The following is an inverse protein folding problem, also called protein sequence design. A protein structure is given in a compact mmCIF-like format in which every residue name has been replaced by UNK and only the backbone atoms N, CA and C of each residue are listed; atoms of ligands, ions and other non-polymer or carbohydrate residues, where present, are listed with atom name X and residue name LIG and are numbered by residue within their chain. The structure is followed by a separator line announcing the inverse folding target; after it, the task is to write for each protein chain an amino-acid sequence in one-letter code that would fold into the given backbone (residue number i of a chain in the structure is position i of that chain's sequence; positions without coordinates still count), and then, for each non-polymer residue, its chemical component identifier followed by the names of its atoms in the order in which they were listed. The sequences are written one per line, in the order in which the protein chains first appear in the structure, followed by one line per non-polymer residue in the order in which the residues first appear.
data_IF_721517668124
#
_entry.id   IF_721517668124
#
_cell.length_a   1.000
_cell.length_b   1.000
_cell.length_c   1.000
_cell.angle_alpha   90.00
_cell.angle_beta   90.00
_cell.angle_gamma   90.00
#
_symmetry.space_group_name_H-M   'P 1'
#
loop_
_entity.id
_entity.type
_entity.pdbx_description
1 polymer ?
#
# COMPACT_ATOMS: atom_id res chain seq x y z
N UNK A 1 32.24 -93.74 21.63
CA UNK A 1 32.20 -91.91 21.86
C UNK A 1 32.49 -91.06 20.95
N UNK A 2 31.63 -90.44 20.28
CA UNK A 2 31.99 -89.53 19.30
C UNK A 2 32.19 -88.24 19.79
N UNK A 3 33.22 -87.34 19.12
CA UNK A 3 33.42 -85.91 19.70
C UNK A 3 32.28 -85.29 19.26
N UNK A 4 32.06 -84.45 19.66
CA UNK A 4 31.39 -83.11 19.18
C UNK A 4 32.24 -81.96 18.27
N UNK A 5 30.86 -81.96 16.69
CA UNK A 5 30.73 -80.88 15.52
C UNK A 5 31.59 -79.32 15.86
N UNK A 6 32.29 -78.87 16.04
CA UNK A 6 31.97 -77.29 16.27
C UNK A 6 31.11 -76.49 15.09
N UNK A 7 30.18 -75.71 15.52
CA UNK A 7 29.31 -75.34 14.14
C UNK A 7 30.39 -73.58 14.22
N UNK A 8 30.98 -72.83 12.74
CA UNK A 8 30.75 -71.84 12.68
C UNK A 8 29.70 -71.15 12.21
N UNK A 9 29.36 -70.15 13.25
CA UNK A 9 28.59 -68.80 13.07
C UNK A 9 29.25 -67.64 12.05
N UNK A 10 29.14 -67.39 10.92
CA UNK A 10 29.32 -66.54 10.13
C UNK A 10 28.36 -65.67 10.25
N UNK A 11 28.83 -64.51 10.75
CA UNK A 11 28.24 -63.73 11.21
C UNK A 11 28.04 -62.40 10.04
N UNK A 12 26.95 -62.04 9.40
CA UNK A 12 26.95 -60.96 8.40
C UNK A 12 27.31 -59.54 9.15
N UNK A 13 27.70 -58.65 8.90
CA UNK A 13 28.24 -57.23 9.37
C UNK A 13 27.10 -56.45 8.33
N UNK A 14 25.99 -56.09 8.94
CA UNK A 14 25.27 -54.73 8.28
C UNK A 14 25.68 -53.66 8.44
N UNK A 15 26.22 -53.17 6.83
CA UNK A 15 26.98 -51.72 7.06
C UNK A 15 25.56 -50.89 6.68
N UNK A 16 25.34 -49.92 8.10
CA UNK A 16 24.45 -49.04 7.60
C UNK A 16 24.81 -47.68 7.09
N UNK A 17 24.90 -47.45 6.08
CA UNK A 17 24.91 -46.35 4.98
C UNK A 17 24.28 -45.33 5.58
N UNK A 18 24.74 -44.10 6.45
CA UNK A 18 23.96 -43.08 7.06
C UNK A 18 23.99 -41.83 5.87
N UNK A 19 23.07 -41.40 5.04
CA UNK A 19 23.17 -40.61 4.26
C UNK A 19 22.69 -39.23 5.06
N UNK A 20 23.76 -38.43 4.95
CA UNK A 20 23.78 -37.08 5.60
C UNK A 20 23.11 -36.02 4.78
N UNK A 21 21.67 -35.93 4.46
CA UNK A 21 21.30 -34.78 3.87
C UNK A 21 21.76 -33.64 4.09
N UNK A 22 22.43 -32.74 3.43
CA UNK A 22 22.87 -31.00 3.24
C UNK A 22 21.72 -30.83 3.07
N UNK A 23 20.76 -30.24 4.49
CA UNK A 23 19.79 -29.51 4.05
C UNK A 23 20.27 -27.89 4.05
N UNK A 24 20.07 -27.68 2.41
CA UNK A 24 20.47 -26.10 2.01
C UNK A 24 19.33 -25.40 2.52
N UNK A 25 19.45 -24.63 3.87
CA UNK A 25 19.01 -23.35 4.72
C UNK A 25 18.94 -22.22 3.57
N UNK A 26 18.15 -22.18 2.41
CA UNK A 26 18.30 -20.74 2.08
C UNK A 26 18.00 -19.84 2.63
N UNK A 27 19.26 -19.38 3.57
CA UNK A 27 19.00 -17.97 4.00
C UNK A 27 18.30 -17.03 3.32
N UNK A 28 17.00 -17.05 4.46
CA UNK A 28 16.31 -15.72 3.58
C UNK A 28 16.51 -14.23 3.74
N UNK A 29 17.36 -13.74 2.73
CA UNK A 29 17.56 -11.95 2.63
C UNK A 29 16.94 -11.27 3.35
N UNK A 30 17.23 -10.72 4.54
CA UNK A 30 16.42 -10.00 5.47
C UNK A 30 15.95 -8.80 4.52
N UNK A 31 14.14 -9.01 4.04
CA UNK A 31 13.64 -7.79 3.67
C UNK A 31 14.49 -6.44 3.72
N UNK A 32 14.80 -5.78 2.82
CA UNK A 32 15.38 -4.67 2.82
C UNK A 32 14.70 -3.78 3.44
N UNK A 33 15.29 -3.25 4.60
CA UNK A 33 14.63 -1.95 5.96
C UNK A 33 14.00 -0.90 4.74
N UNK A 34 12.94 -0.76 4.93
CA UNK A 34 11.89 0.06 4.35
C UNK A 34 11.82 1.30 5.39
N UNK A 35 12.11 2.73 4.47
CA UNK A 35 11.86 3.66 5.48
C UNK A 35 11.25 4.70 4.64
N UNK A 36 10.27 5.18 5.75
CA UNK A 36 8.96 5.66 5.12
C UNK A 36 9.34 7.34 5.09
N UNK A 37 8.34 8.06 4.65
CA UNK A 37 8.78 9.47 3.95
C UNK A 37 9.48 10.71 5.38
N UNK A 38 10.13 11.20 5.50
CA UNK A 38 10.40 12.49 6.29
C UNK A 38 9.37 12.58 6.57
N UNK A 39 9.51 13.25 8.15
CA UNK A 39 8.29 13.66 8.91
C UNK A 39 8.50 15.53 8.59
N UNK A 40 7.76 15.75 8.75
CA UNK A 40 7.66 17.59 8.59
C UNK A 40 8.05 17.88 7.51
N UNK A 41 7.54 17.06 6.85
CA UNK A 41 8.40 17.56 5.28
C UNK A 41 7.68 18.41 4.47
N UNK A 42 7.97 19.13 3.51
CA UNK A 42 7.47 19.65 2.14
C UNK A 42 6.73 18.69 1.33
N UNK A 43 5.50 18.74 1.15
CA UNK A 43 5.14 18.11 0.46
C UNK A 43 4.15 18.35 -1.01
N UNK A 44 4.12 17.55 -1.66
CA UNK A 44 3.27 18.01 -3.39
C UNK A 44 2.50 16.86 -3.50
N UNK A 45 1.51 17.01 -4.03
CA UNK A 45 0.97 16.25 -4.35
C UNK A 45 0.41 16.39 -6.40
N UNK A 46 0.93 15.56 -6.78
CA UNK A 46 1.06 15.66 -8.45
C UNK A 46 0.27 14.32 -9.03
N UNK A 47 -0.75 13.19 -8.50
CA UNK A 47 -1.49 12.53 -9.15
C UNK A 47 -2.33 12.95 -10.50
N UNK A 48 -2.53 14.27 -10.62
CA UNK A 48 -3.41 14.61 -11.55
C UNK A 48 -2.38 15.26 -12.71
N UNK A 49 -1.11 15.13 -12.57
CA UNK A 49 0.10 15.34 -13.74
C UNK A 49 1.18 15.77 -13.28
N UNK A 50 2.68 15.20 -13.74
CA UNK A 50 3.74 15.76 -13.12
C UNK A 50 4.27 16.79 -13.29
N UNK A 51 4.61 18.02 -12.67
CA UNK A 51 5.64 19.16 -12.79
C UNK A 51 6.71 18.82 -12.14
N UNK A 52 7.71 20.30 -12.39
CA UNK A 52 8.95 20.52 -11.76
C UNK A 52 8.38 21.02 -9.96
N UNK A 53 8.33 20.19 -8.94
CA UNK A 53 8.26 20.68 -7.68
C UNK A 53 9.43 21.84 -7.37
N UNK A 54 8.02 22.48 -6.55
CA UNK A 54 8.93 24.14 -5.36
C UNK A 54 9.78 23.72 -4.75
N UNK A 55 10.90 24.41 -4.80
CA UNK A 55 12.12 24.29 -3.82
C UNK A 55 12.20 23.79 -2.29
N UNK A 56 10.54 24.04 -1.83
CA UNK A 56 10.53 23.81 -0.35
C UNK A 56 10.26 22.26 -0.03
N UNK A 57 9.89 21.82 -1.18
CA UNK A 57 8.80 20.17 -1.31
C UNK A 57 10.26 19.30 -1.22
N UNK A 58 10.65 18.03 -0.25
CA UNK A 58 11.08 17.12 0.00
C UNK A 58 10.46 15.74 -0.32
N UNK A 59 8.90 15.63 -1.15
CA UNK A 59 8.45 14.74 -0.50
C UNK A 59 7.39 14.71 -1.56
N UNK A 60 7.02 13.87 -2.65
CA UNK A 60 5.88 14.36 -3.49
C UNK A 60 5.50 12.87 -4.26
N UNK A 61 4.33 12.62 -4.08
CA UNK A 61 3.24 11.41 -4.93
C UNK A 61 3.02 12.24 -6.02
N UNK A 62 2.59 10.91 -6.98
CA UNK A 62 2.70 11.03 -8.42
C UNK A 62 2.04 9.63 -8.41
N UNK A 63 1.14 9.69 -9.61
CA UNK A 63 0.80 8.70 -10.39
C UNK A 63 1.37 8.08 -11.03
N UNK A 64 1.18 5.97 -10.80
CA UNK A 64 2.07 5.36 -11.17
C UNK A 64 2.46 5.26 -12.71
N UNK A 65 2.16 5.82 -13.83
CA UNK A 65 2.26 6.51 -14.50
C UNK A 65 3.30 7.63 -14.67
N UNK A 66 3.87 7.91 -14.31
CA UNK A 66 4.65 9.20 -14.13
C UNK A 66 6.44 8.49 -13.96
N UNK A 67 7.14 9.70 -14.36
CA UNK A 67 8.30 9.36 -13.74
C UNK A 67 8.38 10.10 -12.24
N UNK A 68 9.71 9.64 -11.57
CA UNK A 68 10.14 10.26 -10.07
C UNK A 68 10.64 11.13 -10.22
N UNK A 69 10.55 12.64 -9.04
CA UNK A 69 10.76 13.27 -8.96
C UNK A 69 12.80 13.57 -8.68
N UNK A 70 13.09 13.59 -9.08
CA UNK A 70 15.22 13.24 -9.26
C UNK A 70 15.41 14.28 -7.65
N UNK A 71 15.74 13.73 -6.85
CA UNK A 71 16.25 14.00 -5.85
C UNK A 71 15.53 14.05 -4.65
N UNK A 72 14.21 13.45 -4.66
CA UNK A 72 13.33 13.56 -3.15
C UNK A 72 12.85 12.56 -3.13
N UNK A 73 11.78 12.07 -1.96
CA UNK A 73 11.65 11.16 -1.72
C UNK A 73 10.16 11.28 -2.17
N UNK A 74 9.55 10.03 -3.47
CA UNK A 74 8.80 9.93 -4.35
C UNK A 74 7.66 9.13 -3.66
N UNK A 75 6.56 9.23 -4.00
CA UNK A 75 5.55 7.99 -3.57
C UNK A 75 5.25 8.05 -4.40
N UNK A 76 4.59 6.38 -4.88
CA UNK A 76 4.24 6.45 -5.93
C UNK A 76 2.27 5.97 -6.12
N UNK A 77 1.53 6.83 -6.54
CA UNK A 77 -0.18 6.60 -6.44
C UNK A 77 -0.34 5.46 -7.42
N UNK A 78 -1.05 4.58 -6.63
CA UNK A 78 -1.93 3.75 -7.48
C UNK A 78 -3.92 3.42 -6.83
N UNK A 79 -4.78 3.36 -7.41
CA UNK A 79 -5.93 3.39 -7.29
C UNK A 79 -6.12 1.59 -7.23
N UNK A 80 -5.90 1.04 -5.36
CA UNK A 80 -5.82 -0.44 -5.72
C UNK A 80 -6.88 -1.10 -5.40
N UNK A 81 -7.98 -0.32 -4.89
CA UNK A 81 -9.47 -0.74 -4.18
C UNK A 81 -10.35 -0.28 -5.72
N UNK A 82 -10.03 0.45 -6.49
CA UNK A 82 -11.23 0.67 -7.65
C UNK A 82 -11.00 0.94 -9.27
N UNK A 83 -11.60 0.85 -9.84
CA UNK A 83 -11.11 0.69 -11.63
C UNK A 83 -11.70 2.35 -11.94
N UNK A 84 -10.63 2.67 -12.40
CA UNK A 84 -10.97 4.13 -12.69
C UNK A 84 -11.82 4.05 -13.87
N UNK A 85 -12.42 5.17 -13.90
CA UNK A 85 -13.44 5.19 -15.49
C UNK A 85 -13.04 4.91 -16.94
N UNK A 86 -13.47 4.26 -17.37
CA UNK A 86 -13.54 3.20 -18.71
C UNK A 86 -11.92 2.17 -18.54
N UNK A 87 -11.80 2.05 -17.73
CA UNK A 87 -10.93 0.39 -17.53
C UNK A 87 -11.41 -1.08 -16.89
N UNK A 88 -12.69 -0.63 -16.24
CA UNK A 88 -14.09 -1.55 -16.36
C UNK A 88 -13.44 -3.18 -17.25
N UNK A 89 -13.23 -3.33 -18.28
CA UNK A 89 -13.30 -3.85 -18.76
C UNK A 89 -11.43 -4.94 -19.21
N UNK A 90 -11.01 -3.89 -18.05
CA UNK A 90 -9.80 -5.00 -17.53
C UNK A 90 -9.44 -5.59 -16.39
N UNK A 91 -11.03 -5.36 -15.54
CA UNK A 91 -11.26 -5.82 -14.48
C UNK A 91 -12.29 -7.37 -14.26
N UNK A 92 -12.71 -7.19 -15.20
CA UNK A 92 -14.33 -8.30 -15.76
C UNK A 92 -14.54 -8.85 -14.41
N UNK A 93 -14.38 -9.87 -13.93
CA UNK A 93 -15.03 -10.52 -13.35
C UNK A 93 -14.46 -10.40 -11.74
N UNK A 94 -13.42 -9.33 -11.17
CA UNK A 94 -12.84 -8.82 -10.55
C UNK A 94 -13.87 -7.64 -9.59
N UNK A 95 -14.80 -6.93 -10.82
CA UNK A 95 -15.38 -5.70 -10.21
C UNK A 95 -16.57 -6.13 -9.14
N UNK A 96 -16.73 -5.67 -8.12
CA UNK A 96 -17.57 -5.36 -7.47
C UNK A 96 -19.38 -5.70 -8.04
N UNK A 97 -20.09 -6.90 -7.92
CA UNK A 97 -21.43 -7.03 -7.84
C UNK A 97 -22.50 -7.12 -7.02
N UNK A 98 -23.41 -6.52 -7.00
CA UNK A 98 -24.68 -6.73 -6.03
C UNK A 98 -25.00 -8.11 -7.06
N UNK A 99 -26.48 -8.68 -5.61
CA UNK A 99 -27.18 -9.29 -6.05
C UNK A 99 -27.97 -9.48 -7.42
N UNK A 100 -28.03 -8.69 -8.13
CA UNK A 100 -28.98 -9.04 -9.70
C UNK A 100 -27.61 -8.79 -10.34
N UNK A 101 -26.30 -8.89 -10.09
CA UNK A 101 -25.18 -8.98 -11.13
C UNK A 101 -24.87 -7.42 -11.61
N UNK A 102 -25.08 -6.23 -11.20
CA UNK A 102 -24.78 -4.82 -11.21
C UNK A 102 -23.86 -4.97 -10.89
N UNK A 103 -22.92 -3.93 -11.78
CA UNK A 103 -21.51 -3.36 -11.02
C UNK A 103 -21.94 -1.94 -9.66
N UNK A 104 -20.34 -2.57 -9.15
CA UNK A 104 -21.22 -1.43 -7.54
C UNK A 104 -20.19 -0.38 -7.95
N UNK A 105 -20.52 0.73 -8.09
CA UNK A 105 -19.96 2.19 -8.35
C UNK A 105 -20.00 3.25 -7.44
N UNK A 106 -18.65 3.50 -7.19
CA UNK A 106 -18.57 5.46 -5.97
C UNK A 106 -19.21 5.81 -7.12
N UNK A 107 -20.08 6.43 -6.14
CA UNK A 107 -20.98 7.60 -7.01
C UNK A 107 -19.89 8.84 -6.80
N UNK A 108 -18.87 9.29 -6.26
CA UNK A 108 -18.25 10.45 -5.86
C UNK A 108 -17.53 10.65 -7.26
N UNK A 109 -16.70 9.36 -7.61
CA UNK A 109 -15.90 9.06 -8.48
C UNK A 109 -15.96 8.30 -9.96
N UNK A 110 -17.44 7.79 -9.71
CA UNK A 110 -17.70 7.22 -10.93
C UNK A 110 -16.70 6.24 -11.02
N UNK A 111 -16.35 5.79 -9.76
CA UNK A 111 -14.99 4.22 -10.29
C UNK A 111 -16.25 3.17 -9.42
N UNK A 112 -15.62 2.02 -10.41
CA UNK A 112 -16.36 0.69 -9.92
C UNK A 112 -15.17 -0.19 -9.13
N UNK A 113 -15.84 -0.87 -7.95
CA UNK A 113 -14.88 -1.08 -6.66
C UNK A 113 -14.77 -2.36 -7.42
N UNK A 114 -14.03 -2.37 -6.96
CA UNK A 114 -12.98 -3.91 -6.84
C UNK A 114 -13.55 -5.28 -5.72
N UNK A 115 -13.60 -6.01 -5.99
CA UNK A 115 -14.64 -7.41 -5.40
C UNK A 115 -13.39 -7.81 -4.53
N UNK A 116 -13.72 -7.64 -3.26
CA UNK A 116 -12.36 -8.23 -2.34
C UNK A 116 -12.90 -9.45 -1.49
N UNK A 117 -14.07 -9.91 -1.39
CA UNK A 117 -15.08 -10.69 -0.99
C UNK A 117 -14.02 -12.06 -0.59
N UNK A 118 -13.52 -12.85 -1.54
CA UNK A 118 -12.88 -13.99 -1.21
C UNK A 118 -11.45 -13.81 -1.85
N UNK A 119 -10.77 -14.95 -0.86
CA UNK A 119 -9.48 -14.83 -1.31
C UNK A 119 -8.60 -14.90 -2.49
N UNK A 120 -9.20 -15.76 -3.20
CA UNK A 120 -9.19 -15.86 -4.88
C UNK A 120 -9.13 -14.40 -5.28
N UNK A 121 -10.34 -13.75 -5.03
CA UNK A 121 -10.19 -12.44 -5.63
C UNK A 121 -9.35 -11.52 -5.57
N UNK A 122 -9.25 -11.52 -4.08
CA UNK A 122 -8.14 -10.58 -3.66
C UNK A 122 -6.81 -11.14 -4.28
N UNK A 123 -6.22 -12.18 -4.23
CA UNK A 123 -5.58 -12.88 -4.76
C UNK A 123 -5.16 -12.00 -6.28
N UNK A 124 -5.82 -12.27 -6.65
CA UNK A 124 -6.18 -11.99 -8.75
C UNK A 124 -6.07 -10.38 -8.53
N UNK A 125 -6.76 -9.60 -8.07
CA UNK A 125 -7.00 -8.19 -7.60
C UNK A 125 -5.25 -8.13 -7.64
N UNK A 126 -4.29 -8.08 -6.37
CA UNK A 126 -3.44 -7.95 -5.70
C UNK A 126 -2.01 -7.91 -7.37
N UNK A 127 -2.39 -8.89 -8.06
CA UNK A 127 -1.59 -9.57 -8.64
C UNK A 127 -1.87 -8.47 -9.92
N UNK A 128 -2.57 -7.67 -10.23
CA UNK A 128 -2.94 -6.71 -11.39
C UNK A 128 -1.92 -5.13 -10.95
N UNK A 129 -2.58 -5.10 -9.39
CA UNK A 129 -1.56 -3.91 -8.55
C UNK A 129 -0.39 -4.35 -8.31
N UNK A 130 0.56 -5.61 -8.40
CA UNK A 130 1.48 -5.60 -7.96
C UNK A 130 2.51 -5.13 -9.46
N UNK A 131 2.08 -5.92 -10.58
CA UNK A 131 2.38 -5.19 -11.22
C UNK A 131 2.77 -4.08 -11.71
N UNK A 132 2.00 -2.84 -11.14
CA UNK A 132 2.35 -1.51 -10.90
C UNK A 132 2.98 -0.68 -9.98
N UNK A 133 3.40 -2.25 -8.78
CA UNK A 133 4.20 -2.02 -7.99
C UNK A 133 5.51 -2.03 -8.12
N UNK A 134 5.59 -2.76 -8.89
CA UNK A 134 7.03 -3.88 -9.79
C UNK A 134 7.46 -2.52 -10.85
N UNK A 135 6.48 -1.95 -11.20
CA UNK A 135 6.78 -0.78 -12.67
C UNK A 135 7.35 0.55 -11.35
N UNK A 136 6.53 0.42 -10.29
CA UNK A 136 7.24 1.61 -9.59
C UNK A 136 8.31 1.62 -8.94
N UNK A 137 8.70 0.21 -8.21
CA UNK A 137 9.86 0.01 -7.71
C UNK A 137 11.05 0.21 -8.70
N UNK A 138 10.50 -0.36 -10.01
CA UNK A 138 11.90 -0.42 -10.97
C UNK A 138 12.22 1.34 -11.74
N UNK A 139 10.84 1.65 -11.30
CA UNK A 139 11.17 3.58 -11.87
C UNK A 139 12.00 4.32 -9.94
N UNK A 140 12.48 3.72 -9.37
CA UNK A 140 12.99 4.41 -8.32
C UNK A 140 12.17 5.09 -7.41
N UNK A 141 11.13 4.80 -6.83
CA UNK A 141 10.10 5.48 -5.89
C UNK A 141 10.35 4.85 -4.85
N UNK A 142 10.08 5.68 -3.53
CA UNK A 142 10.52 5.00 -2.75
C UNK A 142 8.82 4.63 -1.62
N UNK A 143 8.16 4.83 -1.96
CA UNK A 143 6.88 4.11 -1.65
C UNK A 143 5.59 4.31 -2.38
N UNK A 144 4.90 3.52 -1.92
CA UNK A 144 3.47 3.66 -2.42
C UNK A 144 2.03 3.73 -1.79
N UNK A 145 1.05 4.50 -2.65
CA UNK A 145 0.16 5.30 -2.10
C UNK A 145 -1.18 4.86 -2.48
N UNK A 146 -1.70 3.29 -1.81
CA UNK A 146 -2.42 2.60 -2.30
C UNK A 146 -4.33 3.13 -1.92
N UNK A 147 -4.61 3.55 -2.92
CA UNK A 147 -5.69 4.90 -2.82
C UNK A 147 -6.92 3.82 -3.00
N UNK A 148 -8.30 4.74 -2.18
CA UNK A 148 -9.67 3.79 -1.92
C UNK A 148 -9.50 3.01 -1.19
N UNK A 149 -8.74 2.95 -0.22
CA UNK A 149 -8.95 1.51 1.17
C UNK A 149 -10.02 1.40 1.99
N UNK A 150 -10.50 2.49 1.42
CA UNK A 150 -11.78 2.94 2.22
C UNK A 150 -13.36 2.87 1.64
N UNK A 151 -12.92 1.90 0.53
CA UNK A 151 -13.67 1.29 -0.94
C UNK A 151 -15.14 1.03 -0.26
N UNK A 152 -14.52 -0.09 1.05
CA UNK A 152 -15.62 -0.58 1.83
C UNK A 152 -16.77 0.25 2.31
N UNK A 153 -16.68 1.07 2.83
CA UNK A 153 -17.76 2.05 3.26
C UNK A 153 -18.75 2.32 2.20
N UNK A 154 -18.32 2.43 1.00
CA UNK A 154 -19.48 2.60 -0.33
C UNK A 154 -19.56 1.81 -1.00
N UNK A 155 -19.34 0.71 -0.34
CA UNK A 155 -19.58 -0.96 -0.99
C UNK A 155 -21.35 -1.26 -0.99
N UNK A 156 -21.91 -0.50 -0.49
CA UNK A 156 -23.02 -0.81 0.16
C UNK A 156 -23.33 -2.10 0.56
N UNK A 157 -22.34 -2.13 1.87
CA UNK A 157 -22.55 -3.36 2.89
C UNK A 157 -22.03 -4.75 2.04
N UNK A 158 -21.32 -4.57 0.73
CA UNK A 158 -20.83 -6.11 0.20
C UNK A 158 -19.73 -6.20 0.43
N UNK A 159 -18.88 -5.32 0.61
CA UNK A 159 -17.33 -5.38 1.18
C UNK A 159 -17.15 -5.12 2.73
N UNK A 160 -16.41 -5.75 3.43
CA UNK A 160 -15.96 -5.44 4.98
C UNK A 160 -14.95 -4.84 5.01
N UNK A 161 -14.65 -3.37 6.29
CA UNK A 161 -13.22 -3.28 6.98
C UNK A 161 -12.06 -5.15 6.76
N UNK A 162 -12.53 -6.09 7.58
CA UNK A 162 -11.68 -7.20 7.00
C UNK A 162 -11.26 -7.37 5.92
N UNK A 163 -11.64 -7.11 4.48
CA UNK A 163 -11.97 -7.57 3.34
C UNK A 163 -10.51 -6.59 2.55
N UNK A 164 -11.13 -5.39 3.50
CA UNK A 164 -9.87 -4.63 3.10
C UNK A 164 -8.56 -4.83 3.65
N UNK A 165 -8.47 -5.12 4.65
CA UNK A 165 -7.31 -5.16 5.71
C UNK A 165 -7.26 -6.73 4.93
N UNK A 166 -7.57 -7.88 4.48
CA UNK A 166 -6.99 -8.92 4.59
C UNK A 166 -6.25 -8.85 2.55
N UNK A 167 -6.83 -7.90 2.16
CA UNK A 167 -6.11 -7.26 0.54
C UNK A 167 -4.87 -6.68 1.30
N UNK A 168 -5.01 -5.55 1.21
CA UNK A 168 -3.82 -4.56 1.74
C UNK A 168 -2.65 -5.32 2.35
N UNK A 169 -2.70 -6.28 3.35
CA UNK A 169 -1.71 -7.41 3.86
C UNK A 169 -1.26 -8.17 2.62
N UNK A 170 -1.85 -7.83 1.80
CA UNK A 170 -1.14 -8.86 -0.05
C UNK A 170 -0.04 -7.94 -0.35
N UNK A 171 -0.63 -6.45 -0.70
CA UNK A 171 -0.23 -5.16 -0.92
C UNK A 171 1.18 -4.65 -0.21
N UNK A 172 0.95 -4.74 1.19
CA UNK A 172 2.29 -4.12 1.82
C UNK A 172 3.27 -5.20 1.92
N UNK A 173 2.92 -6.75 2.14
CA UNK A 173 3.98 -8.03 2.14
C UNK A 173 4.69 -7.74 0.46
N UNK A 174 3.93 -7.18 -0.70
CA UNK A 174 4.55 -7.45 -2.19
C UNK A 174 5.56 -6.20 -2.01
N UNK A 175 4.81 -5.05 -1.90
CA UNK A 175 5.82 -3.43 -1.67
C UNK A 175 7.14 -3.69 -0.87
N UNK A 176 6.92 -4.27 0.69
CA UNK A 176 8.05 -4.43 1.27
C UNK A 176 8.88 -5.82 0.72
N UNK A 177 8.80 -6.50 0.06
CA UNK A 177 9.91 -7.43 -0.89
C UNK A 177 10.17 -6.74 -2.00
N UNK A 178 9.68 -5.36 -2.43
CA UNK A 178 10.42 -4.54 -3.19
C UNK A 178 11.26 -3.37 -2.64
N UNK A 179 11.36 -3.38 -1.72
CA UNK A 179 11.65 -2.39 -0.42
C UNK A 179 11.15 -0.89 -0.98
N UNK A 180 10.04 -1.13 -0.96
CA UNK A 180 8.55 -0.16 -0.78
C UNK A 180 8.06 0.22 0.34
N UNK A 181 8.31 1.30 1.15
CA UNK A 181 7.22 1.78 2.23
C UNK A 181 6.36 1.59 1.90
N UNK A 182 4.97 1.65 2.43
CA UNK A 182 3.08 1.39 1.64
C UNK A 182 2.26 2.38 2.97
N UNK A 183 2.08 3.34 2.47
CA UNK A 183 0.58 4.15 3.06
C UNK A 183 -0.06 3.36 3.38
N UNK A 184 -1.07 3.84 4.43
CA UNK A 184 -2.52 3.83 5.39
C UNK A 184 -3.48 5.20 4.25
N UNK A 185 -4.13 4.59 3.30
CA UNK A 185 -4.72 6.16 2.61
C UNK A 185 -5.95 5.92 3.40
N UNK A 186 -6.26 7.28 4.51
CA UNK A 186 -7.41 7.43 5.08
C UNK A 186 -7.68 6.69 5.84
N UNK A 187 -8.87 6.23 6.17
CA UNK A 187 -9.36 5.19 7.39
C UNK A 187 -8.77 5.43 8.64
N UNK A 188 -8.83 6.27 9.45
CA UNK A 188 -7.94 6.39 10.74
C UNK A 188 -8.88 5.42 11.56
N UNK A 189 -10.21 5.22 11.58
CA UNK A 189 -10.51 3.84 12.05
C UNK A 189 -10.01 2.71 12.47
N UNK A 190 -8.62 2.31 11.45
CA UNK A 190 -8.10 1.37 11.07
C UNK A 190 -6.96 1.36 11.58
N UNK A 191 -6.20 2.48 11.88
CA UNK A 191 -5.19 3.32 12.45
C UNK A 191 -4.29 2.12 13.54
N UNK A 192 -5.10 1.75 14.53
CA UNK A 192 -4.94 0.27 14.98
C UNK A 192 -4.23 -0.97 15.01
N UNK A 193 -4.93 -1.35 13.44
CA UNK A 193 -4.09 -2.16 12.68
C UNK A 193 -3.07 -2.23 11.66
N UNK A 194 -2.50 -0.83 11.80
CA UNK A 194 -1.29 -0.74 11.39
C UNK A 194 0.05 -1.66 10.99
N UNK A 195 0.60 -2.32 12.08
CA UNK A 195 1.26 -3.21 12.27
C UNK A 195 0.38 -4.40 12.18
N UNK A 196 -0.40 -5.36 12.17
CA UNK A 196 -1.24 -6.31 11.13
C UNK A 196 -1.12 -6.45 9.95
N UNK A 197 -1.63 -5.06 9.62
CA UNK A 197 -1.76 -4.61 7.99
C UNK A 197 -0.41 -4.20 7.09
N UNK A 198 0.94 -3.86 8.17
CA UNK A 198 1.60 -3.96 7.31
C UNK A 198 2.25 -2.74 6.87
N UNK A 199 1.54 -1.79 7.49
CA UNK A 199 1.37 -0.03 7.20
C UNK A 199 2.54 0.79 7.93
N UNK A 200 3.21 1.94 6.98
CA UNK A 200 4.49 2.50 7.64
C UNK A 200 4.45 3.77 7.78
N UNK A 201 3.15 4.55 6.92
CA UNK A 201 3.10 6.16 7.38
C UNK A 201 1.87 6.06 6.86
N UNK A 202 0.78 7.21 6.83
CA UNK A 202 -0.28 7.74 6.68
C UNK A 202 -0.51 9.01 5.31
N UNK A 203 -1.53 8.95 4.70
CA UNK A 203 -2.00 10.08 3.94
C UNK A 203 -3.42 10.30 4.10
N UNK A 204 -3.95 11.58 5.01
CA UNK A 204 -5.10 11.79 5.59
C UNK A 204 -5.45 12.98 4.63
N UNK A 205 -6.85 12.72 3.91
CA UNK A 205 -7.46 13.96 3.11
C UNK A 205 -8.30 14.64 4.07
N UNK A 206 -8.57 15.96 4.22
CA UNK A 206 -9.56 16.76 4.92
C UNK A 206 -9.12 16.15 6.37
N UNK A 207 -8.56 15.39 7.16
CA UNK A 207 -8.16 15.70 8.78
C UNK A 207 -8.54 16.74 9.57
N UNK A 208 -7.77 17.64 8.55
CA UNK A 208 -7.61 18.93 9.51
C UNK A 208 -9.36 19.62 9.62
N UNK A 209 -10.17 19.84 8.21
CA UNK A 209 -11.29 20.38 8.35
C UNK A 209 -12.04 19.31 8.80
N UNK A 210 -12.38 17.92 9.42
CA UNK A 210 -12.79 17.01 9.66
C UNK A 210 -12.41 16.95 11.30
N UNK A 211 -10.87 17.65 11.59
CA UNK A 211 -10.43 17.91 13.04
C UNK A 211 -10.11 16.72 13.65
N UNK A 212 -9.89 15.50 12.71
CA UNK A 212 -9.35 14.00 13.16
C UNK A 212 -7.98 13.62 12.78
N UNK A 213 -7.40 14.58 12.26
CA UNK A 213 -5.72 14.36 11.93
C UNK A 213 -4.95 13.66 13.37
N UNK A 214 -5.24 13.95 14.50
CA UNK A 214 -4.78 13.03 15.64
C UNK A 214 -5.20 11.71 16.14
N UNK A 215 -6.04 11.21 15.20
CA UNK A 215 -6.73 9.67 15.20
C UNK A 215 -5.43 8.74 14.66
N UNK A 216 -4.86 9.13 13.71
CA UNK A 216 -3.40 8.87 12.84
C UNK A 216 -2.28 8.73 13.96
N UNK A 217 -2.12 9.60 14.53
CA UNK A 217 -0.89 9.67 15.37
C UNK A 217 -0.87 8.86 16.12
N UNK A 218 -1.68 8.23 16.98
CA UNK A 218 -0.77 7.19 17.79
C UNK A 218 -0.28 6.18 17.26
N UNK A 219 -0.84 5.52 16.19
CA UNK A 219 -0.17 4.33 15.27
C UNK A 219 0.91 4.87 14.37
N UNK A 220 1.44 6.21 14.22
CA UNK A 220 1.95 6.54 12.84
C UNK A 220 2.90 7.98 13.36
N UNK A 221 2.77 8.40 14.48
CA UNK A 221 3.75 9.05 14.95
C UNK A 221 3.43 10.32 14.00
N UNK A 222 4.28 10.99 13.61
CA UNK A 222 4.63 12.14 12.82
C UNK A 222 4.80 11.86 11.51
N UNK A 223 4.62 10.84 10.85
CA UNK A 223 5.00 9.98 9.49
C UNK A 223 3.60 9.98 9.43
N UNK A 224 3.04 11.14 9.17
CA UNK A 224 1.35 11.40 8.59
C UNK A 224 1.66 12.65 7.53
N UNK A 225 1.09 12.85 6.24
CA UNK A 225 1.21 13.48 5.56
C UNK A 225 -0.46 13.87 5.37
N UNK A 226 -0.84 15.04 5.23
CA UNK A 226 -2.52 15.45 5.21
C UNK A 226 -2.40 16.32 3.89
N UNK A 227 -3.11 16.06 3.58
CA UNK A 227 -3.72 16.67 2.41
C UNK A 227 -5.28 17.81 2.64
N UNK A 228 -5.21 18.78 2.27
CA UNK A 228 -6.37 19.37 2.34
C UNK A 228 -6.99 20.13 1.11
N UNK A 229 -8.41 20.23 0.97
CA UNK A 229 -8.73 20.93 -0.25
C UNK A 229 -9.43 22.41 0.04
N UNK A 230 -9.40 23.03 1.17
CA UNK A 230 -10.03 24.02 1.18
C UNK A 230 -8.98 24.73 2.75
N UNK A 231 -8.95 26.51 2.68
CA UNK A 231 -8.20 27.27 3.39
C UNK A 231 -8.70 26.50 4.90
N UNK A 232 -9.50 26.54 5.35
CA UNK A 232 -10.20 26.21 6.36
C UNK A 232 -9.78 24.63 7.01
N UNK A 233 -9.29 24.32 6.34
CA UNK A 233 -8.68 22.95 6.20
C UNK A 233 -7.32 22.82 6.75
N UNK A 234 -6.55 23.63 5.92
CA UNK A 234 -5.26 24.01 5.98
C UNK A 234 -4.75 24.75 7.18
N UNK A 235 -6.06 25.90 7.53
CA UNK A 235 -5.41 26.62 8.72
C UNK A 235 -5.66 25.61 9.91
N UNK A 236 -6.63 24.61 10.43
CA UNK A 236 -6.69 23.96 10.81
C UNK A 236 -5.89 22.92 11.47
N UNK A 237 -5.23 21.88 10.27
CA UNK A 237 -4.30 21.39 10.38
C UNK A 237 -2.96 21.83 10.50
N UNK A 238 -2.40 23.23 9.69
CA UNK A 238 -1.69 23.75 10.22
C UNK A 238 -1.23 24.03 12.35
N UNK A 239 -2.54 24.83 12.75
CA UNK A 239 -2.47 25.20 13.89
C UNK A 239 -2.45 23.94 15.08
N UNK A 240 -2.75 22.85 14.29
CA UNK A 240 -3.27 21.79 15.81
C UNK A 240 -1.83 20.61 15.65
N UNK A 241 -1.25 20.69 13.84
CA UNK A 241 -0.41 19.23 13.88
C UNK A 241 0.13 19.95 12.82
N UNK A 242 1.29 21.70 13.44
CA UNK A 242 1.86 21.55 12.63
C UNK A 242 3.25 20.37 12.43
N UNK A 243 3.25 19.65 13.56
CA UNK A 243 4.53 18.46 12.86
C UNK A 243 4.33 17.94 12.06
N UNK A 244 2.92 17.72 11.23
CA UNK A 244 3.10 16.85 10.24
C UNK A 244 3.36 17.19 8.92
N UNK A 245 3.23 16.55 7.73
CA UNK A 245 3.56 17.02 6.67
C UNK A 245 2.38 17.52 6.02
N UNK A 246 2.29 18.72 5.73
CA UNK A 246 1.10 19.59 5.26
C UNK A 246 0.45 20.05 4.07
N UNK A 247 -0.51 19.92 3.00
CA UNK A 247 -0.45 20.58 2.23
C UNK A 247 -1.89 20.69 1.50
N UNK A 248 -2.50 22.37 1.06
CA UNK A 248 -4.11 22.28 0.54
C UNK A 248 -3.50 22.55 -0.93
N UNK A 249 -3.80 21.12 -1.71
CA UNK A 249 -4.61 21.48 -2.98
C UNK A 249 -5.94 21.87 -3.56
N UNK A 250 -5.90 22.52 -4.69
CA UNK A 250 -7.24 22.18 -5.11
C UNK A 250 -7.67 20.58 -5.82
N UNK A 251 -8.96 20.40 -5.72
CA UNK A 251 -9.39 19.24 -5.68
C UNK A 251 -9.63 18.46 -6.53
N UNK A 252 -9.17 18.63 -7.83
CA UNK A 252 -8.87 18.00 -9.42
C UNK A 252 -7.59 17.30 -9.30
N UNK A 253 -6.71 18.28 -8.82
CA UNK A 253 -5.39 17.98 -8.16
C UNK A 253 -4.77 18.61 -9.35
N UNK A 254 -4.42 20.18 -10.34
CA UNK A 254 -4.36 19.91 -11.75
C UNK A 254 -2.76 20.35 -11.55
N UNK A 255 -2.12 20.04 -12.39
CA UNK A 255 -0.72 20.38 -13.07
C UNK A 255 -0.39 21.72 -12.74
N UNK A 256 0.77 22.18 -12.03
CA UNK A 256 0.81 23.52 -12.01
C UNK A 256 1.39 24.34 -13.28
N UNK A 257 0.36 25.80 -13.74
CA UNK A 257 -0.03 26.32 -14.75
C UNK A 257 -1.28 26.03 -15.71
N UNK A 258 -2.12 25.16 -14.87
CA UNK A 258 -3.25 24.93 -15.03
C UNK A 258 -4.20 25.77 -15.05
N UNK A 259 -5.62 26.20 -15.20
CA UNK A 259 -6.41 27.14 -14.34
C UNK A 259 -7.17 25.70 -13.16
N UNK A 260 -7.45 26.85 -12.39
CA UNK A 260 -7.57 25.67 -10.96
C UNK A 260 -6.46 25.62 -9.93
N UNK A 261 -5.21 25.54 -10.53
CA UNK A 261 -3.88 24.73 -9.64
C UNK A 261 -4.02 25.73 -8.79
N UNK A 262 -4.06 24.95 -7.09
CA UNK A 262 -3.91 25.40 -5.85
C UNK A 262 -2.69 24.51 -5.38
N UNK A 263 -1.86 25.40 -4.37
CA UNK A 263 -0.28 24.46 -3.44
C UNK A 263 -0.19 25.69 -2.70
N UNK A 264 -0.90 25.23 -1.54
CA UNK A 264 -0.59 26.09 -0.41
C UNK A 264 0.29 24.99 1.04
N UNK A 265 1.27 25.48 1.66
CA UNK A 265 1.73 25.18 2.76
C UNK A 265 1.45 25.80 3.99
N UNK A 266 1.82 25.16 5.05
CA UNK A 266 2.14 26.43 6.23
C UNK A 266 3.62 27.14 6.43
#
# INVERSE_FOLDING_TARGET
MPLPRVQFLTGAALAVVVLAGTACSADATPAAAVTPPPVKAGFDYQIGGAYTPASDVKVVSRDHTAQPAAGLYNICYVNAFQAQPGAEGEWGDLLLRDANGKVVIDEDWDEALLDLRTADKRTRVAAKVDAWVDDCAAKGYQAIEPDNYDSFTRSRGLLSDADAQAYIRLLSAHAHAKGLAIAQKNTSELSDQRQANGLDFAIAEECGQQKNCGEFTPAFGDHVIVIEYTDGGLKTACSRWGSLSIVRRDHDVVPKGEAGYVRKTC
#
